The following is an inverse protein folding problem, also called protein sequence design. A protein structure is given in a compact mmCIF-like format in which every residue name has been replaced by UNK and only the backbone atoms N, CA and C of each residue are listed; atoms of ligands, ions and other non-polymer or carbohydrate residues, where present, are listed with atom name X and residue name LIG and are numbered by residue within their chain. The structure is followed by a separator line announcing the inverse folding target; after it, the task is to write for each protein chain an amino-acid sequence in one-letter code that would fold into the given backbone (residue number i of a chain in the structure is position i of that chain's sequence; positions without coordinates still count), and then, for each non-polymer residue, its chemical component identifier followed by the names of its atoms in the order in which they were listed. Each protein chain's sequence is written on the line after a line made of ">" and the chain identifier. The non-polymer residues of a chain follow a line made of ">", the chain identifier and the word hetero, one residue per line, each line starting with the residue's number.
data_IF_772055107270
#
_entry.id   IF_772055107270
#
_cell.length_a   1.000
_cell.length_b   1.000
_cell.length_c   1.000
_cell.angle_alpha   90.00
_cell.angle_beta   90.00
_cell.angle_gamma   90.00
#
_symmetry.space_group_name_H-M   'P 1'
#
loop_
_entity.id
_entity.type
_entity.pdbx_description
1 polymer ?
#
# COMPACT_ATOMS: atom_id res chain seq x y z
N UNK A 1 99.02 7.74 -6.29
CA UNK A 1 98.02 8.33 -7.30
C UNK A 1 97.42 6.37 -7.63
N UNK A 2 98.30 5.35 -8.28
CA UNK A 2 98.13 4.27 -8.62
C UNK A 2 96.57 3.66 -7.40
N UNK A 3 96.97 3.08 -5.77
CA UNK A 3 96.95 2.67 -5.11
C UNK A 3 95.46 3.41 -4.28
N UNK A 4 95.46 5.31 -4.62
CA UNK A 4 94.33 5.72 -4.31
C UNK A 4 92.95 5.69 -5.42
N UNK A 5 93.21 4.94 -6.90
CA UNK A 5 92.42 4.45 -7.99
C UNK A 5 91.76 3.17 -7.56
N UNK A 6 92.89 1.93 -7.30
CA UNK A 6 92.20 0.93 -6.77
C UNK A 6 91.35 0.92 -5.56
N UNK A 7 91.74 1.66 -4.59
CA UNK A 7 90.82 2.06 -3.34
C UNK A 7 89.15 2.59 -3.78
N UNK A 8 89.40 3.12 -4.49
CA UNK A 8 88.45 4.11 -5.23
C UNK A 8 87.27 3.02 -6.17
N UNK A 9 88.01 2.20 -7.27
CA UNK A 9 87.59 0.94 -7.89
C UNK A 9 86.89 0.07 -7.08
N UNK A 10 87.88 -0.23 -6.14
CA UNK A 10 86.97 -1.61 -5.19
C UNK A 10 85.81 -0.82 -4.18
N UNK A 11 85.36 0.23 -3.91
CA UNK A 11 84.58 0.92 -3.45
C UNK A 11 83.43 0.95 -4.14
N UNK A 12 83.59 1.69 -5.44
CA UNK A 12 82.65 1.48 -6.52
C UNK A 12 81.96 -0.18 -7.05
N UNK A 13 82.66 -1.02 -6.66
CA UNK A 13 82.46 -2.24 -7.31
C UNK A 13 81.54 -2.44 -6.07
N UNK A 14 81.73 -2.31 -5.19
CA UNK A 14 80.87 -2.49 -3.88
C UNK A 14 79.34 -1.47 -3.73
N UNK A 15 79.38 -0.55 -4.39
CA UNK A 15 78.26 0.53 -4.60
C UNK A 15 77.13 -0.74 -5.46
N UNK A 16 77.97 -0.98 -6.43
CA UNK A 16 77.29 -1.59 -7.72
C UNK A 16 76.65 -3.13 -7.54
N UNK A 17 77.50 -3.67 -6.56
CA UNK A 17 77.21 -4.54 -6.17
C UNK A 17 75.80 -4.68 -4.81
N UNK A 18 75.94 -3.32 -4.11
CA UNK A 18 74.68 -3.38 -3.31
C UNK A 18 73.28 -3.14 -4.20
N UNK A 19 73.65 -2.38 -5.02
CA UNK A 19 72.47 -1.79 -6.46
C UNK A 19 72.08 -3.03 -6.77
N UNK A 20 72.90 -3.88 -7.54
CA UNK A 20 72.39 -5.30 -7.67
C UNK A 20 71.31 -5.68 -7.15
N UNK A 21 71.77 -6.27 -5.70
CA UNK A 21 71.12 -6.65 -4.50
C UNK A 21 69.72 -6.54 -4.14
N UNK A 22 69.48 -4.95 -4.20
CA UNK A 22 68.93 -3.78 -3.55
C UNK A 22 67.63 -4.23 -4.69
N UNK A 23 67.90 -4.12 -6.19
CA UNK A 23 67.33 -4.26 -7.53
C UNK A 23 66.72 -5.73 -7.09
N UNK A 24 67.19 -6.85 -7.28
CA UNK A 24 66.84 -8.65 -7.21
C UNK A 24 66.04 -8.31 -5.92
N UNK A 25 66.22 -7.50 -4.61
CA UNK A 25 65.06 -7.77 -3.47
C UNK A 25 64.05 -7.43 -4.11
N UNK A 26 63.58 -6.11 -4.70
CA UNK A 26 62.67 -5.24 -5.26
C UNK A 26 62.14 -6.09 -6.32
N UNK A 27 63.06 -6.69 -6.92
CA UNK A 27 62.21 -6.90 -7.95
C UNK A 27 60.93 -8.81 -7.45
N UNK A 28 61.90 -9.36 -6.66
CA UNK A 28 61.38 -10.63 -6.33
C UNK A 28 60.41 -10.29 -4.78
N UNK A 29 59.95 -9.12 -4.28
CA UNK A 29 58.88 -8.36 -3.54
C UNK A 29 58.02 -8.10 -4.58
N UNK A 30 57.82 -7.07 -5.68
CA UNK A 30 57.09 -7.01 -6.20
C UNK A 30 56.38 -8.46 -7.29
N UNK A 31 57.23 -8.82 -7.81
CA UNK A 31 56.78 -10.19 -8.30
C UNK A 31 55.71 -11.65 -7.24
N UNK A 32 56.58 -11.23 -6.05
CA UNK A 32 55.36 -12.05 -5.11
C UNK A 32 54.46 -10.98 -4.57
N UNK A 33 54.35 -10.36 -4.59
CA UNK A 33 53.15 -9.46 -4.36
C UNK A 33 51.85 -9.68 -5.34
N UNK A 34 52.72 -9.43 -6.62
CA UNK A 34 51.80 -9.14 -8.11
C UNK A 34 50.99 -10.70 -7.84
N UNK A 35 51.49 -11.96 -7.96
CA UNK A 35 50.98 -13.30 -7.95
C UNK A 35 50.15 -13.31 -6.49
N UNK A 36 50.37 -13.14 -5.54
CA UNK A 36 48.99 -13.16 -4.54
C UNK A 36 48.50 -12.05 -5.12
N UNK A 37 48.40 -11.30 -5.07
CA UNK A 37 47.20 -10.21 -5.60
C UNK A 37 46.51 -11.15 -7.14
N UNK A 38 46.79 -11.44 -7.93
CA UNK A 38 46.63 -12.10 -9.07
C UNK A 38 46.09 -13.18 -8.57
N UNK A 39 46.48 -14.32 -7.72
CA UNK A 39 45.25 -15.44 -7.39
C UNK A 39 44.39 -14.91 -6.57
N UNK A 40 44.44 -13.61 -5.33
CA UNK A 40 42.73 -13.27 -5.36
C UNK A 40 42.47 -12.75 -6.07
N UNK A 41 42.55 -11.80 -6.70
CA UNK A 41 42.19 -11.21 -8.25
C UNK A 41 41.10 -12.59 -8.99
N UNK A 42 41.96 -13.64 -9.32
CA UNK A 42 41.48 -14.87 -9.75
C UNK A 42 40.03 -15.80 -8.82
N UNK A 43 40.66 -16.02 -7.72
CA UNK A 43 39.35 -16.28 -6.68
C UNK A 43 38.12 -15.43 -6.30
N UNK A 44 38.36 -14.12 -6.47
CA UNK A 44 37.14 -12.98 -6.31
C UNK A 44 36.42 -13.27 -7.59
N UNK A 45 37.01 -13.46 -8.21
CA UNK A 45 36.29 -13.49 -10.46
C UNK A 45 35.34 -14.64 -9.80
N UNK A 46 36.22 -15.37 -9.63
CA UNK A 46 35.43 -17.13 -10.03
C UNK A 46 34.41 -16.96 -9.07
N UNK A 47 34.16 -16.38 -7.62
CA UNK A 47 33.40 -16.44 -7.07
C UNK A 47 32.18 -15.71 -7.15
N UNK A 48 32.61 -14.73 -8.05
CA UNK A 48 31.58 -13.66 -8.26
C UNK A 48 30.61 -13.91 -9.67
N UNK A 49 31.42 -14.71 -10.42
CA UNK A 49 30.54 -15.78 -12.04
C UNK A 49 29.83 -16.74 -11.21
N UNK A 50 30.09 -17.39 -10.36
CA UNK A 50 29.09 -18.47 -9.25
C UNK A 50 27.99 -18.01 -8.94
N UNK A 51 28.31 -16.45 -8.67
CA UNK A 51 27.02 -16.03 -7.88
C UNK A 51 26.22 -15.55 -8.71
N UNK A 52 26.79 -14.77 -9.86
CA UNK A 52 25.87 -14.48 -11.00
C UNK A 52 25.25 -15.38 -12.04
N UNK A 53 25.45 -16.93 -11.67
CA UNK A 53 24.96 -17.91 -12.34
C UNK A 53 23.89 -18.00 -11.74
N UNK A 54 24.22 -18.39 -10.33
CA UNK A 54 22.79 -18.92 -9.29
C UNK A 54 22.20 -17.80 -9.39
N UNK A 55 22.16 -16.17 -9.63
CA UNK A 55 21.00 -15.53 -9.48
C UNK A 55 20.51 -15.43 -10.77
N UNK A 56 21.13 -15.64 -11.86
CA UNK A 56 20.31 -16.10 -13.01
C UNK A 56 19.37 -17.31 -13.17
N UNK A 57 19.65 -18.49 -12.19
CA UNK A 57 19.19 -19.59 -11.92
C UNK A 57 17.78 -19.43 -11.19
N UNK A 58 17.95 -18.04 -9.79
CA UNK A 58 16.97 -18.27 -8.97
C UNK A 58 15.64 -17.27 -9.60
N UNK A 59 16.32 -16.13 -10.80
CA UNK A 59 15.72 -15.20 -11.15
C UNK A 59 14.81 -15.89 -12.54
N UNK A 60 15.19 -17.05 -13.60
CA UNK A 60 14.41 -17.56 -13.83
C UNK A 60 12.94 -18.91 -13.43
N UNK A 61 13.78 -19.39 -12.29
CA UNK A 61 12.66 -19.80 -11.11
C UNK A 61 11.41 -18.58 -10.64
N UNK A 62 12.17 -17.86 -10.55
CA UNK A 62 10.58 -16.43 -9.83
C UNK A 62 9.98 -16.25 -11.41
N UNK A 63 10.46 -15.92 -12.35
CA UNK A 63 9.69 -15.32 -13.66
C UNK A 63 8.94 -16.71 -13.68
N UNK A 64 8.77 -18.13 -13.53
CA UNK A 64 8.36 -19.20 -13.79
C UNK A 64 6.96 -19.61 -12.66
N UNK A 65 7.55 -18.95 -11.95
CA UNK A 65 6.61 -18.57 -10.45
C UNK A 65 5.45 -17.81 -10.60
N UNK A 66 6.34 -16.74 -11.33
CA UNK A 66 4.91 -15.44 -11.53
C UNK A 66 3.96 -16.01 -12.66
N UNK A 67 4.28 -16.96 -13.86
CA UNK A 67 3.80 -17.29 -14.49
C UNK A 67 2.77 -18.63 -14.01
N UNK A 68 2.61 -18.81 -13.26
CA UNK A 68 2.18 -19.89 -12.92
C UNK A 68 1.39 -19.40 -12.04
N UNK A 69 1.35 -18.40 -11.27
CA UNK A 69 0.61 -17.51 -10.46
C UNK A 69 -0.36 -16.38 -11.71
N UNK A 70 0.13 -15.74 -12.56
CA UNK A 70 -0.33 -15.32 -13.39
C UNK A 70 -1.91 -16.43 -14.13
N UNK A 71 -1.37 -17.31 -14.27
CA UNK A 71 -2.06 -18.66 -14.93
C UNK A 71 -3.18 -18.90 -13.73
N UNK A 72 -3.39 -19.23 -11.96
CA UNK A 72 -3.66 -19.17 -11.12
C UNK A 72 -4.55 -18.11 -10.96
N UNK A 73 -4.50 -16.41 -11.33
CA UNK A 73 -5.25 -15.60 -11.07
C UNK A 73 -6.11 -16.14 -12.31
N UNK A 74 -5.56 -15.35 -13.47
CA UNK A 74 -6.65 -16.16 -14.82
C UNK A 74 -7.66 -16.80 -15.09
N UNK A 75 -7.35 -17.93 -14.30
CA UNK A 75 -8.34 -19.58 -13.71
C UNK A 75 -9.04 -19.09 -13.08
N UNK A 76 -8.69 -18.35 -12.05
CA UNK A 76 -9.74 -17.72 -10.52
C UNK A 76 -10.48 -16.88 -11.09
N UNK A 77 -10.04 -15.73 -12.00
CA UNK A 77 -10.77 -15.04 -12.59
C UNK A 77 -12.33 -15.54 -13.27
N UNK A 78 -11.66 -16.38 -14.45
CA UNK A 78 -12.89 -17.41 -15.18
C UNK A 78 -13.56 -17.98 -14.36
N UNK A 79 -12.92 -18.70 -13.51
CA UNK A 79 -13.78 -19.35 -12.40
C UNK A 79 -14.73 -18.99 -11.24
N UNK A 80 -14.50 -17.04 -11.27
CA UNK A 80 -15.34 -16.39 -10.45
C UNK A 80 -16.39 -16.20 -11.08
N UNK A 81 -16.61 -15.34 -12.34
CA UNK A 81 -16.78 -15.20 -13.15
C UNK A 81 -18.10 -16.63 -13.55
N UNK A 82 -17.94 -17.66 -13.09
CA UNK A 82 -18.90 -19.14 -13.01
C UNK A 82 -19.69 -19.14 -11.53
N UNK A 83 -18.41 -18.53 -10.38
CA UNK A 83 -19.37 -19.56 -9.04
C UNK A 83 -19.85 -17.63 -8.32
N UNK A 84 -19.14 -16.66 -8.66
CA UNK A 84 -19.61 -15.26 -7.94
C UNK A 84 -19.36 -14.31 -8.19
N UNK A 85 -20.43 -13.76 -9.59
CA UNK A 85 -20.87 -12.50 -9.87
C UNK A 85 -22.03 -12.48 -10.95
N UNK A 86 -23.29 -11.69 -10.45
CA UNK A 86 -24.21 -12.10 -11.49
C UNK A 86 -23.16 -10.48 -12.60
N UNK A 87 -22.79 -10.49 -13.35
CA UNK A 87 -22.26 -9.70 -14.44
C UNK A 87 -22.20 -8.34 -14.20
N UNK A 88 -21.10 -7.90 -13.60
CA UNK A 88 -20.68 -6.47 -13.53
C UNK A 88 -20.89 -5.86 -15.13
N UNK A 89 -22.74 -6.32 -15.65
CA UNK A 89 -22.77 -5.58 -16.32
C UNK A 89 -22.47 -4.15 -15.76
N UNK A 90 -21.85 -3.48 -16.94
CA UNK A 90 -21.60 -1.30 -16.75
C UNK A 90 -23.28 -1.69 -16.37
N UNK A 91 -23.25 -1.25 -14.77
CA UNK A 91 -24.53 -1.35 -14.09
C UNK A 91 -24.53 0.10 -14.03
N UNK A 92 -25.33 1.01 -14.98
CA UNK A 92 -25.89 2.27 -14.27
C UNK A 92 -26.47 2.37 -12.66
N UNK A 93 -25.10 2.56 -11.95
CA UNK A 93 -25.38 3.10 -10.67
C UNK A 93 -26.52 4.26 -10.72
N UNK A 94 -27.79 3.86 -10.30
CA UNK A 94 -28.61 5.08 -10.76
C UNK A 94 -27.81 6.03 -10.21
N UNK A 95 -27.27 7.16 -10.65
CA UNK A 95 -27.22 8.37 -10.19
C UNK A 95 -27.76 8.55 -8.53
N UNK A 96 -27.44 8.42 -7.87
CA UNK A 96 -27.93 8.57 -6.46
C UNK A 96 -27.92 9.83 -6.02
N UNK A 97 -29.56 10.31 -5.51
CA UNK A 97 -30.12 12.00 -5.77
C UNK A 97 -29.29 12.02 -4.35
N UNK A 98 -28.80 12.84 -4.00
CA UNK A 98 -28.66 13.65 -2.45
C UNK A 98 -29.91 13.94 -2.36
N UNK A 99 -29.66 13.30 -0.66
CA UNK A 99 -30.77 13.71 -0.21
C UNK A 99 -30.68 15.06 0.84
N UNK A 100 -31.28 15.83 0.64
CA UNK A 100 -31.12 17.56 1.00
C UNK A 100 -32.23 17.89 2.66
N UNK A 101 -32.29 16.82 2.95
CA UNK A 101 -33.42 16.76 4.24
C UNK A 101 -34.75 17.64 4.31
N UNK A 102 -35.42 17.11 3.28
CA UNK A 102 -36.85 17.70 2.68
C UNK A 102 -37.79 16.71 3.70
N UNK A 103 -38.36 17.40 4.98
CA UNK A 103 -39.33 16.74 5.41
C UNK A 103 -40.46 15.97 5.13
N UNK A 104 -40.19 14.70 4.74
CA UNK A 104 -41.51 13.53 3.57
C UNK A 104 -40.79 12.76 3.92
N UNK A 105 -42.48 11.45 4.27
CA UNK A 105 -41.86 10.36 4.33
C UNK A 105 -41.84 9.94 3.20
N UNK A 106 -42.07 10.09 1.85
CA UNK A 106 -41.89 9.57 0.70
C UNK A 106 -40.42 10.18 0.40
N UNK A 107 -39.79 10.95 0.75
CA UNK A 107 -38.62 11.45 0.29
C UNK A 107 -37.40 10.73 1.13
N UNK A 108 -37.50 10.16 2.30
CA UNK A 108 -36.95 9.62 3.48
C UNK A 108 -37.09 7.69 2.73
N UNK A 109 -38.55 7.53 2.53
CA UNK A 109 -38.18 6.36 1.84
C UNK A 109 -38.18 5.95 0.98
N UNK A 110 -37.91 6.80 -0.32
CA UNK A 110 -37.48 6.89 -1.72
C UNK A 110 -35.93 6.43 -1.29
N UNK A 111 -35.49 7.74 -0.27
CA UNK A 111 -34.19 7.58 -0.11
C UNK A 111 -33.17 6.20 0.56
N UNK A 112 -33.66 5.60 1.23
CA UNK A 112 -33.86 4.39 2.07
C UNK A 112 -33.80 3.39 1.28
N UNK A 113 -35.03 3.14 0.30
CA UNK A 113 -35.19 2.15 -0.34
C UNK A 113 -33.74 2.51 -1.38
N UNK A 114 -33.17 3.24 -2.14
CA UNK A 114 -32.52 3.44 -3.04
C UNK A 114 -31.21 3.13 -2.30
N UNK A 115 -30.81 3.35 -1.10
CA UNK A 115 -30.04 3.01 -0.02
C UNK A 115 -29.54 1.35 -0.27
N UNK A 116 -31.01 1.08 -0.06
CA UNK A 116 -30.81 -0.26 -0.01
C UNK A 116 -30.69 -1.29 -1.13
N UNK A 117 -30.63 -0.56 -2.16
CA UNK A 117 -30.27 -1.52 -3.59
C UNK A 117 -29.25 -1.05 -3.94
N UNK A 118 -28.74 -0.01 -3.73
CA UNK A 118 -27.08 0.00 -3.69
C UNK A 118 -26.41 -0.70 -3.01
N UNK A 119 -26.72 -0.76 -1.94
CA UNK A 119 -26.30 -1.96 -0.64
C UNK A 119 -26.19 -3.37 -1.46
N UNK A 120 -27.17 -3.15 -1.64
CA UNK A 120 -27.32 -4.76 -2.90
C UNK A 120 -26.56 -4.87 -3.75
N UNK A 121 -26.52 -4.13 -4.80
CA UNK A 121 -25.60 -3.97 -5.73
C UNK A 121 -23.78 -3.79 -5.40
N UNK A 122 -23.76 -3.59 -4.51
CA UNK A 122 -22.34 -3.43 -4.10
C UNK A 122 -22.09 -4.49 -2.96
N UNK A 123 -22.88 -5.41 -2.24
CA UNK A 123 -22.59 -6.81 -1.79
C UNK A 123 -22.56 -6.19 -0.19
N UNK A 124 -22.54 -4.67 0.10
CA UNK A 124 -22.56 -4.19 1.53
C UNK A 124 -23.35 -4.92 2.76
N UNK A 125 -22.01 -5.49 3.48
CA UNK A 125 -23.25 -6.19 4.38
C UNK A 125 -22.86 -5.59 5.78
N UNK A 126 -21.74 -5.03 5.68
CA UNK A 126 -21.42 -4.27 7.15
C UNK A 126 -22.10 -3.13 7.88
N UNK A 127 -22.65 -2.83 8.67
CA UNK A 127 -23.35 -2.18 8.72
C UNK A 127 -22.77 -0.95 9.20
N UNK A 128 -21.84 -0.17 9.82
CA UNK A 128 -20.74 0.84 10.07
C UNK A 128 -20.47 2.04 8.48
N UNK A 129 -20.40 0.63 7.41
CA UNK A 129 -20.55 1.18 5.96
C UNK A 129 -21.33 1.56 5.97
N UNK A 130 -22.45 0.51 5.73
CA UNK A 130 -24.06 1.22 5.52
C UNK A 130 -24.06 2.33 5.88
N UNK A 131 -23.78 2.77 6.93
CA UNK A 131 -23.66 4.30 7.59
C UNK A 131 -23.76 5.43 7.12
N UNK A 132 -22.25 5.10 6.89
CA UNK A 132 -21.06 5.77 5.94
C UNK A 132 -21.54 6.14 5.18
N UNK A 133 -21.22 5.21 3.96
CA UNK A 133 -21.63 5.19 2.79
C UNK A 133 -23.11 5.81 2.77
N UNK A 134 -24.23 5.85 2.93
CA UNK A 134 -25.35 6.95 3.50
C UNK A 134 -25.19 7.85 3.61
N UNK A 135 -24.40 8.35 4.56
CA UNK A 135 -23.88 9.97 4.89
C UNK A 135 -23.71 10.80 4.02
N UNK A 136 -22.40 10.33 3.35
CA UNK A 136 -22.05 11.08 1.91
C UNK A 136 -22.88 11.65 1.01
N UNK A 137 -24.45 10.84 0.77
CA UNK A 137 -25.36 11.49 -0.01
C UNK A 137 -26.10 12.31 0.61
N UNK A 138 -25.44 12.82 2.02
CA UNK A 138 -26.47 14.14 2.84
C UNK A 138 -26.08 15.34 1.97
N UNK A 139 -27.03 16.39 1.83
CA UNK A 139 -26.62 17.78 1.61
C UNK A 139 -27.59 18.53 2.57
N UNK A 140 -27.06 19.50 3.00
CA UNK A 140 -28.54 21.07 3.30
C UNK A 140 -28.55 20.65 4.64
N UNK A 141 -30.02 20.65 4.82
CA UNK A 141 -30.52 20.38 6.28
C UNK A 141 -29.97 18.88 6.81
N UNK A 142 -30.15 17.85 5.72
CA UNK A 142 -29.62 16.26 6.36
C UNK A 142 -28.09 16.61 6.74
N UNK A 143 -27.55 17.36 6.29
CA UNK A 143 -25.69 16.92 6.42
C UNK A 143 -25.45 17.68 7.77
N UNK A 144 -26.05 18.87 7.92
CA UNK A 144 -26.32 19.70 9.37
C UNK A 144 -26.77 18.71 10.42
N UNK A 145 -27.98 17.96 10.24
CA UNK A 145 -28.50 17.17 11.19
C UNK A 145 -27.42 15.88 11.30
N UNK A 146 -26.87 15.25 10.13
CA UNK A 146 -26.06 14.54 10.49
C UNK A 146 -24.42 14.80 11.63
N UNK A 147 -24.26 16.08 10.61
CA UNK A 147 -23.23 16.52 11.25
C UNK A 147 -23.29 16.75 13.38
N UNK A 148 -24.37 17.09 13.75
CA UNK A 148 -25.10 17.25 14.95
C UNK A 148 -25.07 15.88 15.62
N UNK A 149 -26.14 14.40 14.83
CA UNK A 149 -26.29 14.01 15.14
C UNK A 149 -25.60 12.56 15.45
N UNK A 150 -24.02 12.83 14.54
CA UNK A 150 -23.01 12.02 15.12
C UNK A 150 -21.77 12.40 15.85
N UNK A 151 -21.79 13.99 16.62
CA UNK A 151 -20.55 14.30 17.30
C UNK A 151 -21.47 14.55 18.53
N UNK A 152 -23.03 13.94 18.84
CA UNK A 152 -23.66 14.23 20.18
C UNK A 152 -23.17 13.01 20.98
N UNK A 153 -22.03 14.02 21.89
CA UNK A 153 -21.52 12.93 23.03
C UNK A 153 -22.99 12.96 24.54
N UNK A 154 -24.20 13.84 24.25
CA UNK A 154 -25.09 13.33 25.19
C UNK A 154 -26.47 12.03 25.55
N UNK A 155 -25.85 11.54 24.27
CA UNK A 155 -26.65 10.33 24.35
C UNK A 155 -25.25 9.39 24.14
N UNK A 156 -24.29 9.27 25.71
CA UNK A 156 -24.39 8.17 26.28
C UNK A 156 -23.06 7.12 25.02
N UNK A 157 -22.40 8.12 24.46
CA UNK A 157 -21.42 7.15 23.55
C UNK A 157 -21.98 6.25 22.72
N UNK A 158 -23.08 6.25 21.94
CA UNK A 158 -24.16 5.56 21.31
C UNK A 158 -23.31 6.28 19.95
N UNK A 159 -22.49 5.96 19.34
CA UNK A 159 -22.49 5.92 18.02
C UNK A 159 -23.53 5.07 17.10
N UNK A 160 -24.11 5.56 16.08
CA UNK A 160 -24.80 4.97 15.67
C UNK A 160 -24.00 4.03 14.57
N UNK A 161 -24.27 2.27 15.56
CA UNK A 161 -23.09 1.35 15.20
C UNK A 161 -23.95 1.00 13.99
N UNK A 162 -25.60 0.65 13.94
CA UNK A 162 -26.39 -0.05 13.20
C UNK A 162 -27.01 0.53 12.11
N UNK A 163 -27.51 -0.34 10.91
CA UNK A 163 -28.20 0.28 9.90
C UNK A 163 -29.58 0.93 10.75
N UNK A 164 -29.99 0.10 11.16
CA UNK A 164 -31.79 0.35 11.95
C UNK A 164 -31.39 1.42 12.81
N UNK A 165 -30.06 1.66 13.71
CA UNK A 165 -30.84 2.78 14.46
C UNK A 165 -30.73 3.45 13.41
N UNK A 166 -30.13 4.13 12.64
CA UNK A 166 -29.56 4.95 11.13
C UNK A 166 -31.17 5.01 10.76
N UNK A 167 -31.88 4.36 10.27
CA UNK A 167 -33.09 4.36 9.40
C UNK A 167 -34.47 4.80 10.81
N UNK A 168 -33.92 4.07 11.86
CA UNK A 168 -35.26 5.04 13.09
C UNK A 168 -34.63 6.48 13.47
N UNK A 169 -33.60 7.08 13.57
CA UNK A 169 -33.58 8.50 13.73
C UNK A 169 -33.64 9.24 12.87
N UNK A 170 -33.57 8.50 11.34
CA UNK A 170 -33.96 9.48 10.02
C UNK A 170 -35.07 9.78 10.14
N UNK A 171 -36.12 8.42 10.06
CA UNK A 171 -37.48 8.88 10.03
C UNK A 171 -37.75 9.68 11.07
N UNK A 172 -37.47 9.47 12.21
CA UNK A 172 -37.71 10.45 13.65
C UNK A 172 -37.93 11.43 12.80
N UNK A 173 -36.19 12.07 12.61
CA UNK A 173 -36.11 13.52 12.13
C UNK A 173 -36.65 13.79 10.41
N UNK A 174 -37.40 13.18 9.69
CA UNK A 174 -37.43 13.89 8.61
C UNK A 174 -39.11 13.33 8.63
N UNK A 175 -39.78 12.57 8.83
CA UNK A 175 -41.23 12.27 8.86
C UNK A 175 -41.82 13.69 9.45
N UNK A 176 -42.45 13.72 8.95
CA UNK A 176 -44.21 15.25 9.09
C UNK A 176 -44.62 14.58 10.54
N UNK A 177 -45.40 13.24 10.09
CA UNK A 177 -46.29 12.81 11.82
C UNK A 177 -45.37 12.85 12.73
N UNK A 178 -43.98 13.17 12.63
CA UNK A 178 -43.02 13.27 14.04
C UNK A 178 -42.84 14.57 14.44
N UNK A 179 -43.13 15.44 13.52
CA UNK A 179 -42.78 16.76 14.19
C UNK A 179 -43.92 17.57 14.28
N UNK A 180 -45.51 17.13 13.88
CA UNK A 180 -46.23 17.61 13.93
C UNK A 180 -46.96 17.02 15.60
N UNK A 181 -46.21 15.62 16.07
CA UNK A 181 -46.59 15.16 17.74
C UNK A 181 -45.72 16.17 18.26
N UNK A 182 -44.31 16.26 17.60
CA UNK A 182 -43.54 17.78 18.58
C UNK A 182 -44.12 18.37 18.43
N UNK A 183 -44.10 19.34 17.76
CA UNK A 183 -45.12 20.70 17.97
C UNK A 183 -46.37 20.46 18.56
N UNK A 184 -47.27 19.80 18.68
CA UNK A 184 -48.60 19.64 19.58
C UNK A 184 -48.20 19.62 20.77
N UNK A 185 -47.17 18.48 20.98
CA UNK A 185 -46.47 18.30 22.51
C UNK A 185 -46.01 19.70 23.29
N UNK A 186 -45.20 20.56 22.01
CA UNK A 186 -44.18 21.68 22.55
C UNK A 186 -45.62 22.93 22.32
N UNK A 187 -46.77 22.91 21.94
CA UNK A 187 -47.86 23.88 22.47
C UNK A 187 -48.74 23.53 23.31
N UNK A 188 -48.92 22.17 24.43
CA UNK A 188 -49.69 21.83 24.87
C UNK A 188 -48.92 22.22 26.21
N UNK A 189 -47.54 22.84 26.00
CA UNK A 189 -46.40 22.99 27.56
C UNK A 189 -46.65 24.55 27.56
N UNK A 190 -47.14 25.50 26.48
CA UNK A 190 -47.33 26.77 26.62
C UNK A 190 -48.97 26.96 26.66
N UNK A 191 -49.76 26.57 27.04
CA UNK A 191 -50.97 26.50 27.18
C UNK A 191 -51.11 26.08 28.50
#
# INVERSE_FOLDING_TARGET
>A
MRETLELVEERTDGFDLIEEQLREFVLDFLSSNVEKMNGVLKSTTKKLAEKDDALEVMMLAMKEEITKLKGVYKAALRNEILISRPKQQAMNVPKLENFKGVRSAREVDNFLWEMKQYFQRMSIKDDAIKVNTASIYFTDVALLWWRCRSTDKKRNGNAIGTWKEFQRDLTKQFYIQYVEKEARAKLRCIM
#
